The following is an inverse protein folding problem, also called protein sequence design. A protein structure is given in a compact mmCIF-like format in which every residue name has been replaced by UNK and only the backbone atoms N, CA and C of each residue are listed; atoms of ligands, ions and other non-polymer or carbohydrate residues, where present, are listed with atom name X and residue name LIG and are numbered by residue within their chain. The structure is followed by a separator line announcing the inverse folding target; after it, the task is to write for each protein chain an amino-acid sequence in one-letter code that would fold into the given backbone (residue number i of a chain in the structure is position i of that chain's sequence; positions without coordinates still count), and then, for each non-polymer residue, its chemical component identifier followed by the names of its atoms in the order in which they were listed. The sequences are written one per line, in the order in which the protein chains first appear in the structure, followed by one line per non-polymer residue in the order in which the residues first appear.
data_IF_999487138013
#
_entry.id   IF_999487138013
#
_cell.length_a   1.000
_cell.length_b   1.000
_cell.length_c   1.000
_cell.angle_alpha   90.00
_cell.angle_beta   90.00
_cell.angle_gamma   90.00
#
_symmetry.space_group_name_H-M   'P 1'
#
loop_
_entity.id
_entity.type
_entity.pdbx_description
1 polymer ?
#
# COMPACT_ATOMS: atom_id res chain seq x y z
N UNK A 1 -14.32 -18.17 2.08
CA UNK A 1 -12.95 -18.68 1.39
C UNK A 1 -11.49 -17.87 1.51
N UNK A 2 -11.00 -18.78 2.27
CA UNK A 2 -9.55 -17.91 2.50
C UNK A 2 -8.30 -18.86 1.62
N UNK A 3 -7.74 -17.97 1.14
CA UNK A 3 -7.01 -17.78 0.23
C UNK A 3 -5.92 -18.06 0.73
N UNK A 4 -5.17 -19.40 0.63
CA UNK A 4 -4.27 -19.79 0.91
C UNK A 4 -2.93 -18.51 0.04
N UNK A 5 -1.99 -18.60 0.82
CA UNK A 5 -0.77 -17.52 0.35
C UNK A 5 -0.77 -18.03 -0.89
N UNK A 6 -0.74 -17.61 -1.55
CA UNK A 6 -0.14 -17.71 -3.19
C UNK A 6 1.01 -17.40 -3.17
N UNK A 7 2.11 -17.98 -3.50
CA UNK A 7 3.47 -18.18 -4.01
C UNK A 7 3.77 -16.89 -5.06
N UNK A 8 3.83 -15.91 -4.42
CA UNK A 8 4.18 -14.82 -6.03
C UNK A 8 4.92 -15.15 -6.90
N UNK A 9 5.62 -16.30 -6.45
CA UNK A 9 7.00 -16.69 -7.34
C UNK A 9 6.91 -17.97 -8.38
N UNK A 10 5.09 -17.44 -8.96
CA UNK A 10 5.01 -18.09 -10.40
C UNK A 10 5.09 -17.19 -11.73
N UNK A 11 5.11 -18.16 -12.80
CA UNK A 11 5.54 -17.61 -13.98
C UNK A 11 4.61 -16.25 -14.24
N UNK A 12 5.39 -15.48 -15.04
CA UNK A 12 4.34 -14.05 -15.02
C UNK A 12 2.75 -13.88 -15.97
N UNK A 13 2.12 -14.76 -16.62
CA UNK A 13 1.46 -15.32 -17.36
C UNK A 13 0.34 -15.81 -16.62
N UNK A 14 0.11 -16.29 -15.33
CA UNK A 14 -0.66 -16.53 -14.83
C UNK A 14 -1.15 -15.94 -13.44
N UNK A 15 -0.10 -14.92 -13.17
CA UNK A 15 -0.03 -14.13 -11.81
C UNK A 15 -1.37 -12.40 -12.22
N UNK A 16 -0.45 -12.74 -13.79
CA UNK A 16 -1.66 -11.08 -14.13
C UNK A 16 -3.37 -11.04 -14.43
N UNK A 17 -3.69 -12.41 -14.83
CA UNK A 17 -4.92 -12.59 -14.81
C UNK A 17 -5.87 -12.54 -13.70
N UNK A 18 -5.14 -12.85 -12.61
CA UNK A 18 -5.97 -12.99 -11.51
C UNK A 18 -6.04 -11.69 -11.01
N UNK A 19 -5.25 -10.78 -11.10
CA UNK A 19 -5.35 -9.52 -10.43
C UNK A 19 -6.15 -8.66 -11.57
N UNK A 20 -6.80 -8.92 -12.51
CA UNK A 20 -7.53 -8.07 -13.71
C UNK A 20 -8.95 -7.75 -13.10
N UNK A 21 -9.43 -9.21 -12.55
CA UNK A 21 -10.82 -9.24 -11.79
C UNK A 21 -11.01 -8.98 -10.03
N UNK A 22 -9.83 -8.84 -9.73
CA UNK A 22 -9.62 -8.55 -8.42
C UNK A 22 -10.04 -7.41 -7.79
N UNK A 23 -10.92 -7.26 -6.90
CA UNK A 23 -10.93 -5.95 -6.35
C UNK A 23 -10.54 -5.48 -5.16
N UNK A 24 -10.57 -6.77 -4.25
CA UNK A 24 -10.09 -6.94 -2.69
C UNK A 24 -9.12 -8.20 -3.01
N UNK A 25 -8.05 -7.87 -2.16
CA UNK A 25 -7.10 -8.52 -2.01
C UNK A 25 -6.15 -8.37 -0.63
N UNK A 26 -6.17 -9.47 0.56
CA UNK A 26 -5.30 -9.51 1.29
C UNK A 26 -4.25 -10.34 1.93
N UNK A 27 -3.63 -10.09 2.30
CA UNK A 27 -2.03 -10.73 2.30
C UNK A 27 -1.43 -10.36 3.78
N UNK A 28 -2.69 -10.22 4.60
CA UNK A 28 -2.42 -10.06 6.25
C UNK A 28 -1.29 -11.56 6.75
N UNK A 29 -0.73 -11.08 7.94
CA UNK A 29 0.29 -11.99 8.66
C UNK A 29 1.30 -12.93 7.56
N UNK A 30 1.88 -12.04 5.96
CA UNK A 30 2.85 -12.52 5.36
C UNK A 30 4.18 -11.54 5.71
N UNK A 31 5.16 -13.23 5.14
CA UNK A 31 6.69 -12.39 5.58
C UNK A 31 7.11 -12.44 3.77
N UNK A 32 7.42 -11.09 4.08
CA UNK A 32 7.67 -10.19 1.94
C UNK A 32 8.87 -10.39 1.63
N UNK A 33 9.37 -11.08 0.58
CA UNK A 33 10.34 -10.71 0.31
C UNK A 33 10.23 -9.42 -0.79
N UNK A 34 11.73 -9.14 -0.93
CA UNK A 34 11.68 -8.02 -1.71
C UNK A 34 10.56 -8.00 -3.44
N UNK A 35 11.30 -9.51 -3.53
CA UNK A 35 10.45 -9.81 -4.98
C UNK A 35 8.97 -9.99 -5.20
N UNK A 36 8.56 -9.91 -3.42
CA UNK A 36 6.81 -9.91 -3.63
C UNK A 36 6.00 -8.91 -3.71
N UNK A 37 7.03 -7.40 -3.07
CA UNK A 37 6.64 -6.66 -2.78
C UNK A 37 7.11 -5.52 -4.21
N UNK A 38 8.34 -6.12 -5.23
CA UNK A 38 7.92 -5.77 -6.59
C UNK A 38 7.00 -6.09 -7.48
N UNK A 39 5.96 -7.39 -7.32
CA UNK A 39 5.41 -8.00 -7.73
C UNK A 39 4.25 -7.38 -7.20
N UNK A 40 3.37 -6.82 -6.17
CA UNK A 40 2.78 -5.97 -6.14
C UNK A 40 3.02 -4.75 -6.86
N UNK A 41 3.81 -3.99 -6.81
CA UNK A 41 4.54 -2.74 -7.24
C UNK A 41 3.81 -2.60 -8.54
N UNK A 42 4.05 -3.83 -9.40
CA UNK A 42 3.58 -3.87 -10.80
C UNK A 42 1.97 -4.09 -10.86
N UNK A 43 1.50 -4.92 -10.03
CA UNK A 43 -0.17 -4.87 -9.80
C UNK A 43 -0.39 -3.96 -9.83
N UNK A 44 0.17 -2.38 -8.87
CA UNK A 44 -0.87 -1.29 -8.48
C UNK A 44 -0.33 -0.36 -10.05
N UNK A 45 0.70 -0.95 -10.49
CA UNK A 45 1.46 0.28 -11.73
C UNK A 45 0.31 -0.19 -13.03
N UNK A 46 0.14 -1.59 -12.96
CA UNK A 46 -0.70 -2.25 -14.41
C UNK A 46 -2.22 -1.27 -14.84
N UNK A 47 -1.99 -0.89 -15.94
CA UNK A 47 -3.25 0.17 -15.93
C UNK A 47 -4.98 -0.72 -16.35
N UNK A 48 -4.38 -2.74 -16.23
CA UNK A 48 -5.18 -3.56 -16.44
C UNK A 48 -6.18 -4.23 -14.89
N UNK A 49 -5.60 -3.38 -13.82
CA UNK A 49 -5.69 -3.42 -12.41
C UNK A 49 -6.76 -3.48 -11.83
N UNK A 50 -8.01 -3.91 -11.32
CA UNK A 50 -8.74 -3.55 -11.05
C UNK A 50 -8.86 -3.53 -9.57
N UNK A 51 -7.98 -3.35 -8.43
CA UNK A 51 -7.67 -3.59 -7.72
C UNK A 51 -7.87 -2.31 -6.91
N UNK A 52 -8.99 -2.28 -6.17
CA UNK A 52 -9.33 -1.09 -5.10
C UNK A 52 -8.97 -1.45 -3.90
N UNK A 53 -8.66 -2.33 -2.93
CA UNK A 53 -8.77 -2.39 -1.76
C UNK A 53 -7.78 -3.91 -1.33
N UNK A 54 -5.88 -3.34 -0.72
CA UNK A 54 -5.40 -3.85 -0.24
C UNK A 54 -4.98 -3.86 1.15
N UNK A 55 -5.13 -5.37 1.66
CA UNK A 55 -4.50 -5.26 2.95
C UNK A 55 -3.31 -5.94 3.55
N UNK A 56 -2.69 -5.07 3.61
CA UNK A 56 -1.06 -6.07 3.93
C UNK A 56 -0.69 -6.05 5.63
N UNK A 57 -1.62 -5.68 6.25
CA UNK A 57 -1.34 -5.80 7.95
C UNK A 57 -1.18 -7.24 8.79
N UNK A 58 -0.34 -6.72 9.75
CA UNK A 58 0.68 -7.39 10.51
C UNK A 58 1.56 -8.43 9.83
N UNK A 59 2.62 -7.79 8.57
CA UNK A 59 3.22 -8.01 7.51
C UNK A 59 4.50 -7.31 7.58
N UNK A 60 5.81 -8.28 7.94
CA UNK A 60 7.08 -7.80 8.03
C UNK A 60 7.23 -7.08 6.53
N UNK A 61 6.50 -5.90 6.55
CA UNK A 61 7.04 -4.93 4.92
C UNK A 61 7.93 -4.29 5.74
N UNK A 62 8.27 -3.29 6.27
CA UNK A 62 9.42 -2.66 6.45
C UNK A 62 8.70 -1.13 5.91
N UNK A 63 10.08 -0.39 5.72
CA UNK A 63 10.42 0.77 4.81
C UNK A 63 10.80 0.36 3.53
N UNK A 64 11.48 -0.95 3.43
CA UNK A 64 11.72 -1.22 1.95
C UNK A 64 10.76 -1.63 1.05
N UNK A 65 10.19 -2.84 2.04
CA UNK A 65 8.75 -2.99 1.10
C UNK A 65 7.77 -1.59 0.69
N UNK A 66 7.46 -0.67 1.87
CA UNK A 66 6.63 0.44 1.62
C UNK A 66 7.43 1.33 0.34
N UNK A 67 8.40 1.55 0.20
CA UNK A 67 9.07 2.41 -1.08
C UNK A 67 8.70 1.35 -2.23
N UNK A 68 8.34 0.44 -2.16
CA UNK A 68 8.77 -0.28 -3.67
C UNK A 68 7.18 -0.14 -4.20
N UNK A 69 5.99 -0.34 -2.85
CA UNK A 69 4.88 -0.39 -3.00
C UNK A 69 4.09 1.19 -3.24
N UNK A 70 4.93 2.29 -3.20
CA UNK A 70 5.03 3.72 -3.35
C UNK A 70 5.28 3.70 -4.66
N UNK A 71 5.94 3.15 -5.45
CA UNK A 71 6.24 3.13 -7.07
C UNK A 71 5.01 3.01 -7.64
N UNK A 72 4.65 1.60 -7.39
CA UNK A 72 3.09 1.35 -7.75
C UNK A 72 1.65 2.37 -7.70
N UNK A 73 2.01 3.23 -6.62
CA UNK A 73 0.70 3.95 -6.00
C UNK A 73 0.89 5.47 -7.21
N UNK A 74 2.37 5.79 -7.35
CA UNK A 74 2.86 6.47 -8.09
C UNK A 74 2.06 6.57 -9.53
N UNK A 75 1.46 5.77 -9.86
CA UNK A 75 0.70 5.47 -11.44
C UNK A 75 -0.43 6.31 -11.20
N UNK A 76 -0.94 7.07 -12.53
CA UNK A 76 -1.95 7.72 -12.61
C UNK A 76 -3.25 6.34 -13.27
N UNK A 77 -2.71 5.13 -13.55
CA UNK A 77 -3.53 4.01 -13.54
C UNK A 77 -3.71 3.49 -11.77
N UNK A 78 -3.18 3.62 -10.85
CA UNK A 78 -3.49 3.05 -9.79
C UNK A 78 -5.10 3.53 -9.57
N UNK A 79 -6.08 2.61 -8.96
CA UNK A 79 -7.39 3.05 -8.71
C UNK A 79 -8.09 2.37 -7.02
N UNK A 80 -6.27 2.21 -6.66
CA UNK A 80 -6.51 2.29 -5.21
C UNK A 80 -7.11 3.08 -4.17
N UNK A 81 -8.69 2.51 -3.18
CA UNK A 81 -9.15 3.19 -2.65
C UNK A 81 -8.92 3.50 -0.90
N UNK A 82 -8.57 1.79 -0.94
CA UNK A 82 -8.36 1.19 0.46
C UNK A 82 -7.01 0.78 0.63
N UNK A 83 -5.32 1.48 1.48
CA UNK A 83 -4.49 0.29 1.90
C UNK A 83 -4.54 0.26 3.52
N UNK A 84 -4.33 -0.93 3.87
CA UNK A 84 -4.15 -1.36 5.26
C UNK A 84 -2.70 -1.62 5.44
N UNK A 85 -2.21 -1.48 5.85
CA UNK A 85 -0.28 -1.55 6.38
C UNK A 85 -0.32 -1.65 7.95
N UNK A 86 -1.18 -1.48 8.87
CA UNK A 86 -1.36 -1.57 9.97
C UNK A 86 -0.33 -3.16 10.33
N UNK A 87 0.50 -2.20 11.90
CA UNK A 87 1.33 -3.78 12.36
C UNK A 87 2.50 -4.14 11.14
N UNK A 88 3.07 -2.60 10.32
CA UNK A 88 3.87 -3.56 8.95
C UNK A 88 5.27 -3.23 9.52
N UNK A 89 5.63 -2.61 10.80
CA UNK A 89 6.68 -1.86 10.90
C UNK A 89 7.58 -0.67 10.38
N UNK A 90 6.81 -0.05 9.95
CA UNK A 90 6.82 1.28 8.81
C UNK A 90 7.65 2.39 9.97
N UNK A 91 8.25 2.99 9.63
CA UNK A 91 9.29 3.96 10.58
C UNK A 91 8.96 5.41 9.38
N UNK A 92 9.86 6.52 9.86
CA UNK A 92 9.24 7.96 9.47
C UNK A 92 9.70 7.56 7.38
N UNK A 93 10.65 7.41 7.38
CA UNK A 93 11.43 6.71 6.09
C UNK A 93 9.80 5.92 5.30
N UNK A 94 9.42 5.23 5.44
CA UNK A 94 8.34 4.62 4.97
C UNK A 94 7.09 5.42 4.46
N UNK A 95 6.80 6.45 6.15
CA UNK A 95 5.77 7.33 5.54
C UNK A 95 6.11 8.30 4.48
N UNK A 96 7.32 8.74 4.24
CA UNK A 96 7.87 10.07 3.50
C UNK A 96 7.77 9.29 2.44
N UNK A 97 7.86 7.82 1.92
CA UNK A 97 7.79 6.94 0.31
C UNK A 97 6.67 7.48 0.38
N UNK A 98 5.51 7.23 1.06
CA UNK A 98 4.02 7.02 1.00
C UNK A 98 3.49 8.24 0.16
N UNK A 99 3.52 9.44 1.02
CA UNK A 99 3.69 10.56 1.23
C UNK A 99 3.78 11.48 0.15
N UNK A 100 4.93 11.36 -0.08
CA UNK A 100 5.94 11.48 -1.85
C UNK A 100 4.72 10.88 -3.06
N UNK A 101 4.54 9.65 -2.50
CA UNK A 101 3.64 8.80 -3.80
C UNK A 101 1.99 9.46 -4.11
N UNK A 102 1.68 9.76 -2.69
CA UNK A 102 0.30 10.63 -2.85
C UNK A 102 0.20 12.19 -3.31
N UNK A 103 1.70 12.54 -3.03
CA UNK A 103 1.61 13.71 -3.61
C UNK A 103 2.00 13.95 -5.20
N UNK A 104 2.66 13.02 -5.61
CA UNK A 104 2.83 12.95 -7.28
C UNK A 104 1.83 12.59 -8.25
N UNK A 105 1.13 12.22 -7.64
CA UNK A 105 -0.63 12.14 -8.46
C UNK A 105 -1.82 12.21 -7.70
N UNK A 106 -2.86 12.54 -8.29
CA UNK A 106 -3.92 12.94 -7.78
C UNK A 106 -4.38 10.98 -7.31
N UNK A 107 -4.16 10.78 -6.21
CA UNK A 107 -4.39 9.16 -5.75
C UNK A 107 -6.12 9.70 -5.82
N UNK A 108 -6.46 7.73 -6.05
CA UNK A 108 -8.11 7.62 -5.47
C UNK A 108 -7.73 6.85 -4.31
N UNK A 109 -6.80 7.07 -3.79
CA UNK A 109 -6.71 6.14 -1.97
C UNK A 109 -7.50 7.11 -1.12
N UNK A 110 -8.74 6.58 -0.77
CA UNK A 110 -10.01 7.45 0.56
C UNK A 110 -9.40 6.91 2.05
N UNK A 111 -8.88 5.66 2.17
CA UNK A 111 -8.56 5.12 3.19
C UNK A 111 -7.17 4.86 3.16
N UNK A 112 -6.78 5.07 4.26
CA UNK A 112 -4.84 4.38 4.44
C UNK A 112 -5.00 4.03 6.41
N UNK A 113 -5.01 3.24 6.34
CA UNK A 113 -4.13 2.26 7.58
C UNK A 113 -2.46 2.12 8.22
N UNK A 114 -2.60 3.20 9.23
CA UNK A 114 -1.24 2.83 9.67
C UNK A 114 -0.80 2.66 10.95
N UNK A 115 -2.35 2.11 11.66
CA UNK A 115 -1.76 2.21 13.16
C UNK A 115 -1.47 1.21 13.48
N UNK A 116 -0.20 0.90 14.52
CA UNK A 116 0.15 0.07 15.35
C UNK A 116 2.08 -0.06 14.56
N UNK A 117 2.49 1.14 13.78
CA UNK A 117 3.55 1.35 13.31
C UNK A 117 4.48 2.75 14.10
N UNK A 118 5.27 3.00 13.67
CA UNK A 118 6.22 4.03 14.13
C UNK A 118 6.75 5.21 13.68
N UNK A 119 5.45 5.45 12.84
CA UNK A 119 5.48 6.69 11.63
C UNK A 119 6.27 8.10 12.26
N UNK A 120 6.61 7.95 13.40
CA UNK A 120 7.38 9.49 14.23
C UNK A 120 6.98 10.55 14.00
N UNK A 121 7.32 11.98 14.82
CA UNK A 121 6.91 13.08 14.52
C UNK A 121 7.08 13.72 13.33
N UNK A 122 7.97 13.33 12.55
CA UNK A 122 8.10 13.93 11.05
C UNK A 122 7.18 13.36 10.01
N UNK A 123 6.81 11.86 10.31
CA UNK A 123 6.17 10.94 9.18
C UNK A 123 4.90 11.25 8.95
N UNK A 124 4.55 11.71 10.87
CA UNK A 124 3.59 11.88 11.11
C UNK A 124 2.77 13.18 10.65
N UNK A 125 3.36 14.24 10.72
CA UNK A 125 3.53 15.72 10.16
C UNK A 125 3.59 15.89 8.35
N UNK A 126 4.24 15.13 8.25
CA UNK A 126 4.04 14.69 6.16
C UNK A 126 2.45 14.26 5.99
N UNK A 127 2.47 13.13 6.63
CA UNK A 127 1.17 12.73 5.87
C UNK A 127 0.23 13.37 6.46
N UNK A 128 -0.29 14.37 7.56
CA UNK A 128 -0.94 15.47 8.07
C UNK A 128 -1.16 16.56 6.88
N UNK A 129 0.05 17.27 6.96
CA UNK A 129 0.13 18.07 5.88
C UNK A 129 -0.30 17.76 4.25
N UNK A 130 0.05 16.63 3.99
CA UNK A 130 -0.29 15.97 2.88
C UNK A 130 -2.26 16.14 2.69
N UNK A 131 -2.72 15.58 4.19
CA UNK A 131 -4.34 15.73 4.02
C UNK A 131 -4.76 17.37 4.08
N UNK A 132 -3.86 18.75 3.84
CA UNK A 132 -4.32 19.55 3.62
C UNK A 132 -4.15 20.23 2.60
N UNK A 133 -3.46 19.25 1.42
CA UNK A 133 -3.41 19.27 0.03
C UNK A 133 -4.32 19.17 -0.67
N UNK A 134 -5.26 19.88 -1.77
CA UNK A 134 -6.59 19.72 -2.19
C UNK A 134 -6.22 18.32 -3.14
N UNK A 135 -5.02 18.07 -3.88
CA UNK A 135 -5.09 17.03 -4.50
C UNK A 135 -4.56 15.46 -4.01
N UNK A 136 -4.81 15.66 -2.67
CA UNK A 136 -4.99 14.40 -2.05
C UNK A 136 -6.15 14.06 -1.60
N UNK A 137 -6.95 13.06 -1.56
CA UNK A 137 -8.25 12.59 -1.85
C UNK A 137 -8.51 11.76 -0.33
N UNK A 138 -7.49 11.73 -0.01
CA UNK A 138 -7.30 10.33 1.33
C UNK A 138 -8.68 11.12 2.69
N UNK A 139 -9.84 10.28 2.74
CA UNK A 139 -10.84 11.07 3.83
C UNK A 139 -10.47 10.40 5.16
N UNK A 140 -9.90 9.28 5.67
CA UNK A 140 -9.14 8.69 6.53
C UNK A 140 -7.90 8.34 6.66
N UNK A 141 -7.30 8.57 7.65
CA UNK A 141 -5.91 8.49 7.65
C UNK A 141 -5.61 7.66 9.75
N UNK A 142 -5.77 6.61 9.36
CA UNK A 142 -5.63 5.81 10.88
C UNK A 142 -4.01 5.56 11.29
N UNK A 143 -3.52 6.13 12.34
CA UNK A 143 -1.98 5.96 12.93
C UNK A 143 -1.80 5.55 14.49
N UNK A 144 -3.34 5.83 15.13
CA UNK A 144 -2.92 5.57 16.36
C UNK A 144 -2.62 4.33 16.96
N UNK A 145 -1.74 3.25 18.00
CA UNK A 145 -1.84 2.35 18.51
C UNK A 145 -3.07 2.91 19.97
N UNK A 146 -4.01 1.51 19.36
CA UNK A 146 -5.16 1.28 20.67
C UNK A 146 -4.09 1.50 21.97
N UNK A 147 -4.12 2.59 22.66
CA UNK A 147 -3.76 2.59 24.48
C UNK A 147 -4.51 1.28 24.96
#
# INVERSE_FOLDING_TARGET
MLLRCFHINGPPCTSITVFVYLSFFRLSHCKFSEGACEALSSVLSSPFSSLTELDLSNSDLQDSGVKLLSVGLMTLHCKMETLSLSGCLITEEGCTSLASALSSNPSHLRELDLSYNHPGLSGMKLLSDGLKDPGWRLDTLRYEENV
#
